data_IF_902386755166
#
_entry.id   IF_902386755166
#
_cell.length_a   1.000
_cell.length_b   1.000
_cell.length_c   1.000
_cell.angle_alpha   90.00
_cell.angle_beta   90.00
_cell.angle_gamma   90.00
#
_symmetry.space_group_name_H-M   'P 1'
#
loop_
_entity.id
_entity.type
_entity.pdbx_description
1 polymer ?
#
# COMPACT_ATOMS: atom_id res chain seq x y z
N UNK A 1 -1.43 -0.10 13.26
CA UNK A 1 -1.21 -0.37 14.50
C UNK A 1 0.51 -0.16 14.49
N UNK A 2 1.73 -0.52 13.98
CA UNK A 2 3.07 0.15 14.65
C UNK A 2 3.79 1.20 13.43
N UNK A 3 2.82 1.01 12.07
CA UNK A 3 3.49 2.21 11.44
C UNK A 3 2.70 3.23 11.95
N UNK A 4 1.27 3.62 12.30
CA UNK A 4 0.13 4.41 12.98
C UNK A 4 1.66 5.17 14.13
N UNK A 5 2.50 3.93 15.37
CA UNK A 5 3.62 4.38 16.25
C UNK A 5 4.30 5.31 15.69
N UNK A 6 5.11 4.68 13.98
CA UNK A 6 6.24 5.80 13.35
C UNK A 6 5.54 6.65 13.42
N UNK A 7 4.21 7.07 12.78
CA UNK A 7 3.46 8.50 12.55
C UNK A 7 3.49 9.06 13.85
N UNK A 8 3.17 8.74 15.17
CA UNK A 8 3.97 9.61 16.09
C UNK A 8 5.28 10.36 16.04
N UNK A 9 5.87 9.07 15.99
CA UNK A 9 7.47 10.13 16.03
C UNK A 9 8.04 11.29 14.53
N UNK A 10 7.24 11.14 13.20
CA UNK A 10 7.02 11.73 12.49
C UNK A 10 6.54 12.84 12.64
N UNK A 11 5.16 13.20 13.54
CA UNK A 11 4.31 13.88 13.82
C UNK A 11 4.75 15.05 15.21
N UNK A 12 5.59 14.23 16.28
CA UNK A 12 6.37 14.75 16.70
C UNK A 12 7.68 15.60 16.53
N UNK A 13 8.80 15.38 15.00
CA UNK A 13 9.65 15.68 14.30
C UNK A 13 9.04 17.30 13.75
N UNK A 14 7.34 17.05 13.35
CA UNK A 14 6.98 18.09 13.26
C UNK A 14 6.54 19.20 14.41
N UNK A 15 6.04 18.92 15.42
CA UNK A 15 6.16 19.82 16.78
C UNK A 15 7.45 20.45 17.11
N UNK A 16 8.55 19.79 16.92
CA UNK A 16 9.87 20.02 17.29
C UNK A 16 10.28 21.18 15.80
N UNK A 17 10.35 20.73 14.55
CA UNK A 17 11.36 20.92 13.87
C UNK A 17 10.42 21.91 12.70
N UNK A 18 9.06 21.53 12.39
CA UNK A 18 8.56 22.25 11.43
C UNK A 18 8.83 23.98 11.98
N UNK A 19 8.58 24.95 10.59
CA UNK A 19 9.19 26.13 10.75
C UNK A 19 8.38 27.12 11.43
N UNK A 20 7.30 26.60 11.30
CA UNK A 20 5.54 28.27 11.56
C UNK A 20 5.43 27.35 13.07
N UNK A 21 4.95 28.29 14.19
CA UNK A 21 4.42 27.82 15.39
C UNK A 21 2.97 26.81 14.71
N UNK A 22 2.58 27.05 14.24
CA UNK A 22 0.79 26.69 13.71
C UNK A 22 1.17 25.42 13.46
N UNK A 23 2.33 25.19 12.01
CA UNK A 23 2.47 23.93 12.07
C UNK A 23 3.06 22.76 13.29
N UNK A 24 3.91 23.31 13.95
CA UNK A 24 4.25 23.21 14.92
C UNK A 24 2.90 22.52 16.22
N UNK A 25 1.85 23.42 16.16
CA UNK A 25 0.48 23.24 17.19
C UNK A 25 -0.10 22.15 16.57
N UNK A 26 -0.41 21.66 15.25
CA UNK A 26 -0.99 20.95 14.35
C UNK A 26 -0.23 19.59 14.35
N UNK A 27 0.85 19.37 14.76
CA UNK A 27 1.83 18.22 14.57
C UNK A 27 1.42 17.53 16.08
N UNK A 28 1.11 18.74 17.39
CA UNK A 28 0.96 18.18 18.22
C UNK A 28 -0.43 17.29 18.65
N UNK A 29 -1.57 17.91 17.79
CA UNK A 29 -2.34 17.44 17.43
C UNK A 29 -2.58 15.38 16.55
N UNK A 30 -2.22 15.87 15.84
CA UNK A 30 -1.31 14.74 14.97
C UNK A 30 -0.92 13.33 16.00
N UNK A 31 0.29 13.81 16.37
CA UNK A 31 1.13 13.06 17.41
C UNK A 31 0.26 12.41 18.55
N UNK A 32 -1.08 13.47 18.68
CA UNK A 32 -1.73 12.58 19.96
C UNK A 32 -2.85 11.38 19.27
N UNK A 33 -3.41 12.30 17.87
CA UNK A 33 -4.03 11.21 17.14
C UNK A 33 -3.53 9.85 16.88
N UNK A 34 -2.03 9.88 16.12
CA UNK A 34 -1.38 8.67 15.85
C UNK A 34 -0.76 7.67 16.76
N UNK A 35 -0.63 8.32 18.48
CA UNK A 35 -1.01 7.87 19.20
C UNK A 35 -2.28 7.03 20.02
N UNK A 36 -3.35 7.20 19.79
CA UNK A 36 -4.52 6.87 20.11
C UNK A 36 -4.93 6.19 18.83
N UNK A 37 -4.85 6.48 17.79
CA UNK A 37 -4.67 5.30 16.83
C UNK A 37 -3.59 3.68 16.99
N UNK A 38 -2.43 3.75 17.53
CA UNK A 38 -1.58 2.45 17.51
C UNK A 38 -2.24 2.36 18.50
N UNK A 39 -2.55 2.63 19.62
CA UNK A 39 -3.15 1.94 20.80
C UNK A 39 -4.53 1.50 20.99
N UNK A 40 -5.04 2.32 20.32
CA UNK A 40 -6.33 1.36 19.96
C UNK A 40 -6.43 -0.09 18.90
N UNK A 41 -5.91 0.22 18.39
CA UNK A 41 -5.63 -0.94 17.11
C UNK A 41 -4.40 -2.31 17.95
N UNK A 42 -4.04 -1.50 19.07
CA UNK A 42 -3.14 -2.74 19.49
C UNK A 42 -3.85 -3.73 20.76
N UNK A 43 -4.73 -2.61 21.49
CA UNK A 43 -5.64 -3.10 22.24
C UNK A 43 -7.09 -4.14 21.51
N UNK A 44 -7.45 -3.66 20.29
CA UNK A 44 -8.35 -4.08 20.07
C UNK A 44 -7.82 -5.44 19.46
N UNK A 45 -6.54 -5.24 18.79
CA UNK A 45 -6.11 -6.73 18.25
C UNK A 45 -5.68 -7.35 19.58
N UNK A 46 -5.34 -6.89 20.74
CA UNK A 46 -5.18 -7.93 21.62
C UNK A 46 -6.32 -8.73 22.44
N UNK A 47 -7.40 -8.74 22.43
CA UNK A 47 -8.34 -8.85 22.78
C UNK A 47 -9.08 -10.21 21.96
N UNK A 48 -7.90 -9.94 20.53
CA UNK A 48 -8.58 -10.92 19.11
C UNK A 48 -7.73 -12.23 19.29
N UNK A 49 -6.83 -11.98 20.41
CA UNK A 49 -5.51 -13.68 20.84
C UNK A 49 -5.85 -14.78 21.59
N UNK A 50 -7.73 -14.60 22.16
CA UNK A 50 -8.41 -15.26 22.58
C UNK A 50 -8.80 -16.38 21.44
N UNK A 51 -8.87 -15.79 20.08
CA UNK A 51 -9.31 -16.75 19.08
C UNK A 51 -8.52 -16.87 18.14
N UNK A 52 -7.33 -16.22 17.52
CA UNK A 52 -6.46 -17.03 16.97
C UNK A 52 -4.88 -16.35 17.31
N UNK A 53 -4.07 -16.79 18.10
CA UNK A 53 -2.70 -16.54 18.01
C UNK A 53 -2.24 -15.79 16.96
N UNK A 54 -2.49 -15.55 15.56
CA UNK A 54 -2.12 -14.91 14.49
C UNK A 54 -2.38 -13.30 15.06
N UNK A 55 -3.25 -13.13 15.62
CA UNK A 55 -3.28 -11.31 16.09
C UNK A 55 -1.98 -10.96 16.84
N UNK A 56 -0.83 -11.79 17.21
CA UNK A 56 0.27 -11.36 18.40
C UNK A 56 1.07 -10.55 17.54
N UNK A 57 0.62 -10.88 16.06
CA UNK A 57 1.75 -10.08 14.52
C UNK A 57 1.59 -9.08 15.11
N UNK A 58 0.05 -8.44 14.87
CA UNK A 58 -0.40 -6.93 15.20
C UNK A 58 0.79 -6.37 16.05
N UNK A 59 1.59 -6.95 17.00
CA UNK A 59 2.58 -6.25 17.91
C UNK A 59 3.93 -6.69 16.82
N UNK A 60 4.29 -8.02 17.18
CA UNK A 60 5.14 -8.77 17.05
C UNK A 60 6.15 -8.15 15.51
N UNK A 61 4.81 -7.95 14.42
CA UNK A 61 5.33 -7.89 12.89
C UNK A 61 6.73 -7.01 12.95
N UNK A 62 6.63 -6.06 13.55
CA UNK A 62 7.50 -4.90 13.35
C UNK A 62 8.93 -5.30 14.24
N UNK A 63 9.11 -6.06 14.53
CA UNK A 63 9.88 -6.85 15.59
C UNK A 63 10.93 -7.98 14.66
N UNK A 64 9.96 -8.62 13.23
CA UNK A 64 10.34 -9.56 12.81
C UNK A 64 11.34 -8.91 11.61
N UNK A 65 12.07 -10.09 10.62
CA UNK A 65 12.23 -9.93 9.19
C UNK A 65 11.66 -10.57 8.21
N UNK A 66 10.04 -10.55 8.51
CA UNK A 66 9.27 -10.99 7.20
C UNK A 66 9.39 -10.30 6.34
N UNK A 67 9.08 -10.42 4.83
CA UNK A 67 9.64 -10.02 4.15
C UNK A 67 8.11 -8.47 3.90
N UNK A 68 7.19 -9.00 3.75
CA UNK A 68 6.07 -8.24 3.96
C UNK A 68 6.21 -6.68 4.80
N UNK A 69 6.47 -7.20 5.81
CA UNK A 69 6.54 -5.96 6.83
C UNK A 69 8.33 -5.58 6.69
N UNK A 70 9.28 -5.79 6.10
CA UNK A 70 10.08 -5.15 5.85
C UNK A 70 9.71 -4.13 4.57
N UNK A 71 8.79 -4.94 3.80
CA UNK A 71 8.55 -3.92 2.59
C UNK A 71 7.95 -2.12 2.88
N UNK A 72 7.06 -2.94 3.89
CA UNK A 72 6.24 -0.98 4.23
C UNK A 72 7.39 -1.13 5.14
N UNK A 73 8.04 -1.46 6.45
CA UNK A 73 9.08 -0.79 6.98
C UNK A 73 10.15 -0.17 5.92
N UNK A 74 10.50 -0.40 4.86
CA UNK A 74 11.14 0.48 4.08
C UNK A 74 10.61 1.04 3.49
N UNK A 75 9.45 1.96 3.35
CA UNK A 75 8.60 2.25 2.75
C UNK A 75 8.55 3.65 3.96
N UNK A 76 8.01 3.18 5.04
CA UNK A 76 7.44 4.07 5.52
C UNK A 76 8.93 4.64 6.74
N UNK A 77 9.78 4.35 7.09
CA UNK A 77 11.27 4.31 7.59
C UNK A 77 11.69 5.76 6.72
N UNK A 78 11.71 5.60 5.46
CA UNK A 78 12.38 6.45 4.31
C UNK A 78 10.88 7.84 4.42
N UNK A 79 9.18 7.52 4.08
CA UNK A 79 8.42 8.81 4.03
C UNK A 79 8.46 9.44 5.46
N UNK A 80 8.62 8.57 6.79
CA UNK A 80 8.48 9.40 7.89
C UNK A 80 10.17 9.74 8.61
N UNK A 81 9.99 8.27 8.88
CA UNK A 81 11.23 8.35 10.05
C UNK A 81 12.78 9.36 9.64
N UNK A 82 12.86 8.92 8.50
CA UNK A 82 14.25 9.51 7.78
C UNK A 82 13.97 10.69 6.90
N UNK A 83 12.97 11.31 6.41
CA UNK A 83 12.77 12.66 5.67
C UNK A 83 12.98 13.59 6.58
N UNK A 84 12.72 14.97 6.10
CA UNK A 84 12.81 16.16 6.90
C UNK A 84 11.13 16.41 7.06
N UNK A 85 10.80 17.85 7.77
CA UNK A 85 9.45 18.02 7.71
C UNK A 85 8.94 18.67 6.99
N UNK A 86 9.03 18.88 5.40
CA UNK A 86 8.92 19.12 4.40
C UNK A 86 8.20 18.03 3.36
N UNK A 87 9.44 17.02 3.45
CA UNK A 87 9.07 15.68 2.34
C UNK A 87 8.12 14.82 3.58
N UNK A 88 8.03 14.59 4.54
CA UNK A 88 7.03 13.92 5.13
C UNK A 88 5.61 14.25 5.25
N UNK A 89 5.48 15.93 5.39
CA UNK A 89 3.75 16.08 4.80
C UNK A 89 4.08 15.88 3.86
N UNK A 90 4.76 15.85 2.54
CA UNK A 90 4.36 15.91 1.44
C UNK A 90 4.13 14.28 0.44
N UNK A 91 4.50 13.21 1.34
CA UNK A 91 4.84 11.92 1.47
C UNK A 91 3.82 10.87 2.64
N UNK A 92 3.78 11.65 3.72
CA UNK A 92 3.19 10.59 4.18
C UNK A 92 1.62 11.66 4.54
N UNK A 93 1.64 12.63 4.91
CA UNK A 93 0.01 13.71 5.47
C UNK A 93 -0.70 13.93 3.90
N UNK A 94 -0.09 14.53 2.86
CA UNK A 94 -0.48 14.62 1.55
C UNK A 94 -0.74 13.48 0.83
N UNK A 95 0.20 12.49 0.49
CA UNK A 95 -0.23 11.10 -0.60
C UNK A 95 -0.88 10.65 0.42
N UNK A 96 -0.09 9.69 1.53
CA UNK A 96 -0.22 8.42 2.05
C UNK A 96 -1.86 8.77 2.81
N UNK A 97 -1.82 9.79 3.18
CA UNK A 97 -2.70 10.02 4.58
C UNK A 97 -4.25 10.51 3.88
N UNK A 98 -4.04 11.54 3.60
CA UNK A 98 -5.03 11.89 2.88
C UNK A 98 -5.43 11.59 0.91
N UNK A 99 -4.16 11.25 0.44
CA UNK A 99 -4.79 10.76 -0.81
C UNK A 99 -4.53 9.36 -0.73
N UNK A 100 -4.63 8.39 0.08
CA UNK A 100 -4.83 6.86 -0.12
C UNK A 100 -5.58 6.12 1.55
N UNK A 101 -5.18 6.52 2.62
CA UNK A 101 -5.68 5.61 3.91
C UNK A 101 -7.25 5.97 4.34
N UNK A 102 -7.36 8.03 4.04
CA UNK A 102 -8.76 8.63 4.58
C UNK A 102 -9.40 8.05 3.70
N UNK A 103 -9.48 7.54 2.19
CA UNK A 103 -10.31 6.84 1.19
C UNK A 103 -10.46 5.67 1.70
N UNK A 104 -9.51 4.98 2.22
CA UNK A 104 -9.36 3.41 2.36
C UNK A 104 -10.25 3.04 3.78
N UNK A 105 -10.13 3.69 4.70
CA UNK A 105 -10.55 3.59 5.70
C UNK A 105 -11.71 3.43 5.76
N UNK A 106 -12.60 4.83 5.00
CA UNK A 106 -13.74 4.62 4.72
C UNK A 106 -14.55 3.09 4.20
N UNK A 107 -13.82 3.17 2.85
CA UNK A 107 -14.60 1.53 2.25
C UNK A 107 -14.24 0.30 3.17
N UNK A 108 -12.83 0.38 3.97
CA UNK A 108 -12.98 -0.54 4.73
C UNK A 108 -13.84 -0.59 5.90
N UNK A 109 -14.05 0.02 6.44
CA UNK A 109 -14.98 0.27 7.02
C UNK A 109 -16.76 -0.11 6.47
N UNK A 110 -17.16 -0.04 5.96
CA UNK A 110 -18.17 0.13 5.08
C UNK A 110 -18.24 -1.38 5.22
N UNK A 111 -16.75 -2.29 4.39
CA UNK A 111 -16.64 -3.62 4.16
C UNK A 111 -17.10 -4.27 5.47
N UNK A 112 -16.35 -3.77 6.66
CA UNK A 112 -16.09 -4.53 7.81
C UNK A 112 -17.95 -4.42 8.60
N UNK A 113 -18.68 -3.52 7.54
CA UNK A 113 -19.64 -3.49 8.29
C UNK A 113 -20.62 -4.77 7.40
N UNK A 114 -20.52 -4.17 6.42
CA UNK A 114 -21.28 -5.39 5.29
C UNK A 114 -20.96 -6.95 5.88
N UNK A 115 -19.62 -7.15 6.22
CA UNK A 115 -19.35 -8.59 6.68
C UNK A 115 -19.81 -9.25 8.10
N UNK A 116 -20.47 -8.04 8.85
CA UNK A 116 -21.00 -7.84 10.00
C UNK A 116 -20.38 -7.56 11.38
N UNK A 117 -19.02 -7.27 10.90
CA UNK A 117 -17.83 -6.70 11.57
C UNK A 117 -18.38 -5.25 12.21
N UNK A 118 -19.29 -5.35 13.26
CA UNK A 118 -19.59 -3.69 13.85
C UNK A 118 -18.50 -3.23 14.74
N UNK A 119 -17.77 -4.10 15.46
CA UNK A 119 -16.92 -3.81 16.41
C UNK A 119 -15.47 -3.17 15.28
N UNK A 120 -15.05 -3.65 14.33
CA UNK A 120 -13.89 -3.19 13.19
C UNK A 120 -14.66 -2.13 12.60
N UNK A 121 -15.65 -2.20 11.95
CA UNK A 121 -16.25 -1.11 11.90
C UNK A 121 -16.23 0.25 12.36
N UNK A 122 -16.81 0.11 13.44
CA UNK A 122 -16.69 1.03 14.46
C UNK A 122 -15.03 1.88 14.75
N UNK A 123 -14.44 0.95 15.03
CA UNK A 123 -12.71 1.46 15.16
C UNK A 123 -12.30 1.90 13.86
N UNK A 124 -12.73 1.34 12.69
CA UNK A 124 -11.61 2.08 11.81
C UNK A 124 -12.40 3.55 11.44
N UNK A 125 -13.76 3.66 11.22
CA UNK A 125 -14.73 4.88 11.59
C UNK A 125 -14.15 5.61 12.30
N UNK A 126 -13.74 5.11 13.55
CA UNK A 126 -13.16 6.28 14.10
C UNK A 126 -12.13 6.89 14.17
N UNK A 127 -11.54 6.28 13.76
CA UNK A 127 -9.90 6.42 13.47
C UNK A 127 -9.64 7.59 12.20
N UNK A 128 -10.81 6.90 11.10
CA UNK A 128 -11.05 7.63 9.89
C UNK A 128 -11.35 9.35 10.03
N UNK A 129 -12.09 9.58 11.34
CA UNK A 129 -12.66 11.04 11.30
C UNK A 129 -11.26 12.07 12.36
N UNK A 130 -10.49 11.22 12.68
CA UNK A 130 -9.07 12.03 13.00
C UNK A 130 -7.93 12.29 11.90
N UNK A 131 -8.20 11.43 11.06
CA UNK A 131 -7.17 11.51 9.86
C UNK A 131 -7.17 12.90 9.03
N UNK A 132 -8.51 13.19 8.61
CA UNK A 132 -8.46 14.52 8.30
C UNK A 132 -7.94 15.87 9.10
N UNK A 133 -7.62 15.80 10.73
CA UNK A 133 -7.14 16.64 10.78
C UNK A 133 -5.60 16.84 11.10
N UNK A 134 -5.10 15.76 11.10
CA UNK A 134 -3.55 16.23 10.74
C UNK A 134 -2.73 15.91 9.56
N UNK A 135 -3.96 14.83 8.01
CA UNK A 135 -3.08 14.97 6.91
C UNK A 135 -3.32 16.04 6.23
N UNK A 136 -4.09 17.30 6.55
CA UNK A 136 -4.15 18.29 5.94
C UNK A 136 -2.84 19.20 6.24
N UNK A 137 -1.75 18.81 6.67
CA UNK A 137 -0.39 19.29 7.34
C UNK A 137 -0.10 19.57 5.34
N UNK A 138 -0.30 18.57 4.65
CA UNK A 138 0.39 18.28 3.48
C UNK A 138 -0.34 19.58 2.42
N UNK A 139 -1.05 20.06 2.60
CA UNK A 139 -1.73 21.12 1.37
C UNK A 139 -0.87 22.58 1.99
N UNK A 140 -0.76 22.76 2.85
CA UNK A 140 -0.36 24.39 2.49
C UNK A 140 1.49 24.00 2.31
N UNK A 141 1.80 22.88 2.90
CA UNK A 141 3.30 22.72 2.77
C UNK A 141 3.37 23.08 1.31
N UNK A 142 2.82 21.88 0.29
CA UNK A 142 2.66 22.00 -0.95
C UNK A 142 2.66 23.61 -1.66
N UNK A 143 1.41 24.24 -1.02
CA UNK A 143 1.32 25.32 -1.81
C UNK A 143 3.12 26.52 -1.29
N UNK A 144 3.29 26.27 0.05
CA UNK A 144 4.79 27.24 0.05
C UNK A 144 5.68 26.88 -0.91
N UNK A 145 6.19 25.26 -1.01
CA UNK A 145 6.91 24.48 -2.09
C UNK A 145 6.96 24.53 -3.27
N UNK A 146 5.55 24.36 -3.79
CA UNK A 146 5.19 25.55 -5.07
C UNK A 146 6.06 26.60 -5.25
N UNK A 147 5.67 27.64 -4.36
CA UNK A 147 5.77 29.05 -4.65
C UNK A 147 7.73 28.93 -4.72
N UNK A 148 8.20 28.27 -4.33
CA UNK A 148 9.62 28.17 -4.10
C UNK A 148 11.06 27.05 -4.63
N UNK A 149 10.10 26.25 -5.33
CA UNK A 149 10.70 24.79 -5.72
C UNK A 149 9.79 23.74 -6.46
N UNK A 150 8.98 24.66 -7.17
CA UNK A 150 7.94 23.45 -7.93
C UNK A 150 8.60 22.03 -8.34
N UNK A 151 9.76 22.14 -8.73
CA UNK A 151 10.24 20.83 -9.33
C UNK A 151 10.58 19.86 -8.23
N UNK A 152 11.49 20.54 -7.06
CA UNK A 152 11.25 19.38 -5.81
C UNK A 152 9.55 18.88 -5.35
N UNK A 153 8.88 19.66 -5.10
CA UNK A 153 7.24 19.42 -5.17
C UNK A 153 6.89 18.06 -5.99
N UNK A 154 6.92 18.60 -7.09
CA UNK A 154 6.86 17.46 -7.93
C UNK A 154 7.15 15.91 -7.75
N UNK A 155 8.58 16.30 -8.14
CA UNK A 155 9.50 15.14 -7.55
C UNK A 155 9.26 14.60 -6.53
N UNK A 156 9.36 15.30 -5.48
CA UNK A 156 8.49 14.17 -3.85
C UNK A 156 7.45 13.86 -3.96
N UNK A 157 6.31 14.14 -4.12
CA UNK A 157 5.16 13.54 -4.95
C UNK A 157 4.54 12.53 -5.64
N UNK A 158 5.62 12.49 -6.93
CA UNK A 158 6.10 11.47 -7.98
C UNK A 158 6.41 10.62 -6.98
N UNK A 159 7.51 10.71 -6.18
CA UNK A 159 8.17 9.63 -5.36
C UNK A 159 6.93 8.62 -4.64
N UNK A 160 6.43 9.57 -3.62
CA UNK A 160 5.27 9.17 -2.70
C UNK A 160 4.77 8.39 -3.22
N UNK A 161 3.82 8.91 -4.35
CA UNK A 161 2.84 8.32 -5.01
C UNK A 161 2.67 6.85 -6.03
N UNK A 162 4.18 6.46 -6.60
CA UNK A 162 4.40 5.50 -6.78
C UNK A 162 4.17 4.43 -6.17
N UNK A 163 5.53 4.56 -4.63
CA UNK A 163 5.76 4.01 -3.69
C UNK A 163 4.69 3.52 -2.80
N UNK A 164 3.78 4.53 -2.85
CA UNK A 164 2.00 4.24 -2.03
C UNK A 164 1.49 3.52 -2.78
N UNK A 165 1.09 3.82 -3.96
CA UNK A 165 0.38 2.39 -5.23
C UNK A 165 0.62 0.78 -4.95
N UNK A 166 2.20 1.05 -5.34
CA UNK A 166 2.89 -0.02 -4.89
C UNK A 166 2.41 -0.98 -3.62
N UNK A 167 2.54 -0.48 -2.38
CA UNK A 167 2.07 -0.99 -1.33
C UNK A 167 0.89 -1.32 -0.98
N UNK A 168 0.38 -0.17 -1.61
CA UNK A 168 -1.94 -0.12 -2.14
C UNK A 168 -1.98 -1.78 -2.77
N UNK A 169 -1.11 -1.70 -3.77
CA UNK A 169 -1.70 -3.10 -4.45
C UNK A 169 -0.69 -4.50 -4.10
N UNK A 170 -0.45 -4.49 -2.83
CA UNK A 170 0.31 -5.46 -2.37
C UNK A 170 -0.60 -5.48 -0.89
N UNK A 171 -1.23 -4.81 -0.40
CA UNK A 171 -2.33 -5.19 0.73
C UNK A 171 -3.44 -4.55 0.55
N UNK A 172 -3.85 -4.06 -0.17
CA UNK A 172 -5.31 -3.61 -0.25
C UNK A 172 -6.16 -4.29 -1.68
N UNK A 173 -5.74 -4.29 -2.83
CA UNK A 173 -5.61 -5.07 -3.77
C UNK A 173 -6.17 -6.38 -3.75
N UNK A 174 -4.93 -7.52 -3.66
CA UNK A 174 -5.77 -8.48 -3.04
C UNK A 174 -6.73 -8.51 -2.13
N UNK A 175 -7.02 -7.82 -0.60
CA UNK A 175 -8.20 -8.00 0.09
C UNK A 175 -9.16 -7.86 -0.77
N UNK A 176 -9.29 -6.70 -1.47
CA UNK A 176 -10.79 -6.02 -2.45
C UNK A 176 -11.23 -7.24 -3.38
N UNK A 177 -9.87 -7.80 -4.29
CA UNK A 177 -10.67 -8.58 -5.25
C UNK A 177 -10.65 -9.86 -5.39
N UNK A 178 -9.99 -11.09 -4.10
CA UNK A 178 -9.94 -11.99 -3.55
C UNK A 178 -10.41 -12.54 -2.40
N UNK A 179 -9.75 -11.58 -1.45
CA UNK A 179 -10.42 -12.05 0.12
C UNK A 179 -11.80 -11.64 0.71
N UNK A 180 -12.53 -10.47 0.08
CA UNK A 180 -13.75 -10.39 0.14
C UNK A 180 -14.39 -11.68 -0.58
N UNK A 181 -15.72 -11.79 -0.16
CA UNK A 181 -16.90 -12.80 -0.73
C UNK A 181 -17.25 -11.97 -1.89
N UNK A 182 -16.97 -12.79 -3.51
CA UNK A 182 -18.06 -12.03 -4.36
C UNK A 182 -19.18 -11.85 -3.71
N UNK A 183 -20.00 -12.14 -3.29
CA UNK A 183 -21.51 -11.53 -3.08
C UNK A 183 -21.46 -10.27 -2.43
N UNK A 184 -20.37 -9.81 -1.60
CA UNK A 184 -19.54 -8.51 -0.88
C UNK A 184 -18.95 -7.53 -1.66
N UNK A 185 -18.48 -8.29 -2.66
CA UNK A 185 -17.80 -7.22 -3.69
C UNK A 185 -18.46 -5.91 -4.36
N UNK A 186 -18.27 -4.60 -3.95
CA UNK A 186 -19.08 -3.37 -4.56
C UNK A 186 -18.29 -2.80 -5.90
N UNK A 187 -16.98 -3.27 -5.71
CA UNK A 187 -16.69 -2.63 -7.22
C UNK A 187 -14.74 -3.33 -6.78
N UNK A 188 -14.75 -3.47 -8.07
CA UNK A 188 -12.83 -3.78 -8.23
C UNK A 188 -11.85 -2.58 -7.79
N UNK A 189 -10.75 -3.54 -7.01
CA UNK A 189 -9.30 -2.38 -6.44
C UNK A 189 -9.09 -1.99 -8.00
N UNK A 190 -9.42 -1.76 -9.07
CA UNK A 190 -8.87 -1.06 -10.61
C UNK A 190 -9.98 0.19 -10.04
N UNK A 191 -11.21 -0.36 -10.05
CA UNK A 191 -12.46 0.73 -10.09
C UNK A 191 -12.48 1.63 -8.50
N UNK A 192 -12.16 1.36 -7.92
CA UNK A 192 -11.80 1.85 -6.47
C UNK A 192 -11.11 2.85 -6.26
N UNK A 193 -9.55 2.70 -7.13
CA UNK A 193 -8.62 3.19 -7.25
C UNK A 193 -8.94 4.76 -8.35
N UNK A 194 -9.66 4.10 -9.57
CA UNK A 194 -10.05 5.25 -10.60
C UNK A 194 -10.82 6.54 -10.01
N UNK A 195 -12.06 5.56 -9.22
CA UNK A 195 -12.96 6.66 -8.87
C UNK A 195 -12.54 7.56 -7.82
N UNK A 196 -11.45 7.17 -6.59
CA UNK A 196 -11.35 8.02 -5.42
C UNK A 196 -9.67 8.26 -5.64
N UNK A 197 -8.82 7.46 -6.32
CA UNK A 197 -7.87 8.30 -5.28
C UNK A 197 -6.97 8.86 -7.03
N UNK A 198 -7.23 8.15 -8.13
CA UNK A 198 -6.50 8.52 -9.08
C UNK A 198 -7.59 10.18 -9.67
N UNK A 199 -8.66 10.34 -9.02
CA UNK A 199 -9.38 11.65 -9.40
C UNK A 199 -9.10 12.13 -8.42
N UNK A 200 -9.27 11.72 -6.84
CA UNK A 200 -8.26 12.71 -6.01
C UNK A 200 -6.82 13.37 -6.38
N UNK A 201 -5.81 12.36 -7.01
CA UNK A 201 -4.83 12.77 -7.23
C UNK A 201 -4.42 13.82 -8.32
N UNK A 202 -5.52 13.51 -9.38
CA UNK A 202 -5.73 14.09 -10.53
C UNK A 202 -5.66 15.60 -9.73
N UNK A 203 -6.83 15.91 -9.11
CA UNK A 203 -7.21 17.28 -8.74
C UNK A 203 -6.49 17.96 -7.70
N UNK A 204 -5.43 17.76 -6.56
CA UNK A 204 -4.33 17.85 -6.48
C UNK A 204 -3.29 18.43 -7.55
N UNK A 205 -2.99 17.86 -8.61
CA UNK A 205 -1.94 17.84 -9.76
C UNK A 205 -2.98 19.18 -10.14
N UNK A 206 -3.87 19.16 -10.85
CA UNK A 206 -4.34 20.55 -11.08
C UNK A 206 -4.98 21.78 -10.46
N UNK A 207 -5.30 21.62 -9.25
CA UNK A 207 -5.09 23.13 -8.22
C UNK A 207 -3.85 23.80 -7.76
N UNK A 208 -2.99 22.50 -7.71
CA UNK A 208 -1.22 23.27 -7.94
C UNK A 208 -0.21 23.51 -8.78
N UNK A 209 -1.20 23.44 -10.36
CA UNK A 209 0.00 23.37 -11.39
C UNK A 209 0.68 22.35 -11.86
N UNK A 210 0.65 21.50 -10.40
CA UNK A 210 1.88 20.33 -11.17
C UNK A 210 1.04 19.58 -12.43
N UNK A 211 2.27 18.90 -13.26
CA UNK A 211 2.16 17.77 -14.47
C UNK A 211 1.60 16.19 -13.41
N UNK A 212 0.98 15.50 -14.64
CA UNK A 212 0.80 13.70 -14.09
C UNK A 212 2.33 13.57 -14.34
N UNK A 213 2.64 12.79 -13.25
CA UNK A 213 4.29 12.27 -13.67
C UNK A 213 4.33 11.45 -14.60
N UNK A 214 5.84 11.47 -15.21
CA UNK A 214 6.18 10.79 -16.22
C UNK A 214 5.50 9.36 -16.47
N UNK A 215 5.53 8.45 -15.73
CA UNK A 215 4.89 7.79 -15.63
C UNK A 215 3.40 7.07 -15.90
N UNK A 216 2.59 8.16 -15.57
CA UNK A 216 1.07 8.18 -15.02
C UNK A 216 0.66 6.84 -15.59
N UNK A 217 0.86 6.60 -17.46
CA UNK A 217 -0.18 5.74 -17.89
C UNK A 217 0.27 4.27 -17.96
N UNK A 218 1.79 4.00 -17.51
CA UNK A 218 2.44 2.89 -16.90
C UNK A 218 1.63 2.70 -15.55
N UNK A 219 1.58 3.77 -14.32
CA UNK A 219 0.75 3.63 -13.66
C UNK A 219 -0.66 3.14 -14.07
N UNK A 220 -1.63 3.65 -14.56
CA UNK A 220 -2.89 3.27 -15.22
C UNK A 220 -3.17 1.96 -15.70
N UNK A 221 -1.68 1.63 -16.03
CA UNK A 221 -1.76 -0.54 -17.40
C UNK A 221 -1.54 -0.55 -15.41
N UNK A 222 -1.05 -0.30 -14.97
CA UNK A 222 -0.38 -1.22 -13.19
C UNK A 222 -1.56 -2.05 -12.56
N UNK A 223 -2.89 -1.12 -12.73
CA UNK A 223 -4.23 -0.88 -12.26
C UNK A 223 -4.61 -2.44 -12.48
N UNK A 224 -4.10 -2.91 -13.50
CA UNK A 224 -4.65 -3.84 -14.57
C UNK A 224 -4.09 -5.18 -14.08
N UNK A 225 -3.15 -5.26 -13.47
CA UNK A 225 -1.97 -6.40 -13.12
C UNK A 225 -1.51 -6.56 -11.91
N UNK A 226 -1.15 -5.41 -11.00
CA UNK A 226 -0.19 -5.48 -10.00
C UNK A 226 -0.24 -5.91 -9.06
N UNK A 227 -1.70 -5.94 -8.83
CA UNK A 227 -2.03 -6.74 -7.62
C UNK A 227 -2.44 -8.08 -7.57
N UNK A 228 -3.05 -8.51 -8.84
CA UNK A 228 -2.71 -10.08 -9.34
C UNK A 228 -1.58 -10.69 -9.15
N UNK A 229 -0.70 -10.03 -9.59
CA UNK A 229 0.66 -10.39 -9.45
C UNK A 229 1.02 -10.78 -8.31
N UNK A 230 0.56 -9.64 -7.53
CA UNK A 230 1.09 -9.32 -5.84
C UNK A 230 0.58 -10.16 -4.99
N UNK A 231 -0.65 -10.61 -5.65
CA UNK A 231 -1.75 -11.56 -4.82
C UNK A 231 -1.44 -13.12 -5.62
N UNK A 232 -1.21 -13.65 -6.41
CA UNK A 232 -0.68 -14.82 -6.74
C UNK A 232 0.42 -15.20 -6.22
N UNK A 233 1.41 -14.07 -6.10
CA UNK A 233 3.30 -14.64 -5.39
C UNK A 233 2.68 -14.69 -3.62
N UNK A 234 1.87 -13.92 -3.49
CA UNK A 234 1.37 -13.81 -1.95
C UNK A 234 0.73 -15.15 -1.47
N UNK A 235 -0.13 -15.99 -2.37
CA UNK A 235 -0.56 -17.07 -1.97
C UNK A 235 0.07 -18.18 -2.51
N UNK A 236 0.85 -18.10 -3.68
CA UNK A 236 2.15 -19.15 -3.29
C UNK A 236 3.01 -19.44 -2.35
N UNK A 237 4.02 -18.03 -2.21
CA UNK A 237 4.38 -17.96 -0.99
C UNK A 237 3.86 -18.01 0.16
N UNK A 238 2.66 -18.42 0.37
CA UNK A 238 1.76 -18.18 1.40
C UNK A 238 2.53 -19.31 2.88
N UNK A 239 3.37 -20.02 3.19
CA UNK A 239 4.37 -20.42 4.57
C UNK A 239 4.93 -19.27 4.88
N UNK A 240 5.19 -18.16 4.07
CA UNK A 240 6.38 -16.89 4.78
C UNK A 240 5.70 -16.00 5.40
N UNK A 241 3.92 -15.90 4.95
CA UNK A 241 2.91 -15.07 5.71
C UNK A 241 2.48 -15.57 6.90
N UNK A 242 1.88 -14.46 8.03
CA UNK A 242 1.42 -14.81 9.39
C UNK A 242 -0.15 -14.32 9.28
N UNK A 243 -0.84 -14.44 7.65
CA UNK A 243 -2.44 -14.39 7.55
C UNK A 243 -2.38 -15.72 6.83
N UNK A 244 -3.58 -15.84 6.24
CA UNK A 244 -4.00 -17.00 5.32
C UNK A 244 -4.49 -16.63 4.27
N UNK A 245 -3.64 -16.02 3.20
CA UNK A 245 -4.55 -15.86 2.21
C UNK A 245 -5.44 -16.56 1.41
N UNK A 246 -6.46 -16.02 1.26
CA UNK A 246 -7.82 -16.75 -0.06
C UNK A 246 -7.27 -16.99 -1.18
N UNK A 247 -7.18 -18.21 -1.94
CA UNK A 247 -7.12 -18.41 -3.28
C UNK A 247 -7.74 -17.36 -4.44
N UNK A 248 -9.04 -17.19 -3.76
CA UNK A 248 -10.12 -16.35 -4.85
C UNK A 248 -10.17 -16.58 -6.31
N UNK A 249 -10.17 -17.94 -6.70
CA UNK A 249 -10.23 -18.24 -7.79
C UNK A 249 -11.38 -19.73 -8.41
N UNK A 250 -12.45 -19.33 -7.38
CA UNK A 250 -13.20 -19.90 -8.23
C UNK A 250 -13.83 -20.03 -9.06
N UNK A 251 -14.79 -20.86 -9.82
CA UNK A 251 -15.52 -20.69 -11.12
C UNK A 251 -16.13 -19.07 -11.42
N UNK A 252 -16.82 -18.77 -10.56
CA UNK A 252 -17.71 -17.82 -10.36
C UNK A 252 -16.88 -16.34 -9.95
N UNK A 253 -15.90 -16.77 -9.43
CA UNK A 253 -15.04 -15.58 -9.35
C UNK A 253 -13.65 -14.87 -10.31
N UNK A 254 -13.63 -15.89 -11.06
CA UNK A 254 -12.42 -16.28 -12.11
C UNK A 254 -13.76 -15.28 -13.35
N UNK A 255 -15.61 -15.72 -13.19
CA UNK A 255 -16.26 -14.73 -13.92
C UNK A 255 -16.43 -13.74 -14.04
N UNK A 256 -16.00 -13.10 -12.55
CA UNK A 256 -16.14 -11.91 -12.05
C UNK A 256 -14.65 -10.97 -12.39
N UNK A 257 -13.12 -11.86 -12.02
CA UNK A 257 -12.10 -11.26 -12.12
C UNK A 257 -12.12 -10.95 -13.98
N UNK A 258 -12.78 -11.98 -14.75
CA UNK A 258 -12.29 -11.59 -16.20
C UNK A 258 -13.48 -10.48 -16.61
N UNK A 259 -14.63 -10.34 -15.97
CA UNK A 259 -15.54 -8.74 -16.24
C UNK A 259 -14.76 -7.72 -15.80
N UNK A 260 -14.27 -7.71 -14.95
CA UNK A 260 -13.31 -6.42 -14.09
C UNK A 260 -12.35 -6.39 -15.20
N UNK A 261 -11.31 -7.35 -15.28
CA UNK A 261 -10.29 -7.18 -15.87
C UNK A 261 -10.40 -8.27 -16.81
N UNK A 262 -10.78 -7.87 -18.49
CA UNK A 262 -10.50 -8.61 -19.90
C UNK A 262 -9.46 -9.69 -19.59
N UNK A 263 -7.95 -9.00 -19.51
CA UNK A 263 -6.95 -9.83 -19.80
C UNK A 263 -6.75 -10.68 -18.48
N UNK A 264 -7.63 -10.55 -17.65
CA UNK A 264 -6.87 -11.99 -15.86
C UNK A 264 -6.88 -13.30 -16.67
N UNK A 265 -7.68 -13.58 -17.08
CA UNK A 265 -7.41 -15.09 -17.78
C UNK A 265 -6.23 -15.16 -18.81
N UNK A 266 -5.64 -14.39 -19.72
CA UNK A 266 -4.60 -14.34 -20.75
C UNK A 266 -3.38 -14.26 -19.46
N UNK A 267 -3.45 -13.79 -18.84
CA UNK A 267 -2.37 -12.89 -17.96
C UNK A 267 -2.16 -14.24 -16.44
N UNK A 268 -3.05 -14.59 -15.88
CA UNK A 268 -3.23 -15.40 -14.56
C UNK A 268 -3.73 -16.78 -14.71
N UNK A 269 -4.48 -16.65 -15.68
CA UNK A 269 -5.50 -17.88 -15.60
C UNK A 269 -4.66 -19.45 -15.60
N UNK A 270 -3.87 -19.38 -16.68
CA UNK A 270 -2.91 -20.31 -16.78
C UNK A 270 -1.97 -21.00 -15.16
N UNK A 271 -1.73 -19.88 -15.24
CA UNK A 271 -0.61 -20.11 -13.41
C UNK A 271 -1.62 -20.80 -12.22
N UNK A 272 -3.14 -20.25 -12.55
CA UNK A 272 -4.02 -20.68 -11.42
C UNK A 272 -4.79 -22.15 -12.13
N UNK A 273 -4.57 -22.51 -12.91
CA UNK A 273 -5.10 -23.68 -13.33
C UNK A 273 -3.46 -24.82 -13.13
N UNK A 274 -3.20 -24.51 -13.17
CA UNK A 274 -1.80 -25.29 -12.78
C UNK A 274 -2.32 -25.87 -11.29
N UNK A 275 -2.28 -24.25 -10.75
CA UNK A 275 -2.45 -24.99 -9.11
C UNK A 275 -3.54 -25.38 -8.83
N UNK A 276 -5.12 -25.34 -9.54
CA UNK A 276 -6.29 -25.19 -9.42
C UNK A 276 -5.80 -27.66 -9.59
N UNK A 277 -5.28 -27.22 -10.56
CA UNK A 277 -4.83 -29.08 -11.04
C UNK A 277 -4.04 -30.01 -9.85
N UNK A 278 -3.34 -29.32 -9.32
CA UNK A 278 -2.17 -29.67 -8.38
C UNK A 278 -2.91 -29.92 -6.87
N UNK A 279 -3.89 -28.99 -6.43
CA UNK A 279 -4.29 -29.07 -5.01
C UNK A 279 -5.54 -30.19 -6.06
N UNK A 280 -6.61 -29.96 -6.58
CA UNK A 280 -7.35 -31.24 -7.39
C UNK A 280 -7.45 -32.86 -7.12
N UNK A 281 -5.52 -33.19 -7.58
CA UNK A 281 -4.96 -33.94 -7.60
C UNK A 281 -4.11 -34.54 -6.18
N UNK A 282 -4.38 -33.92 -5.25
CA UNK A 282 -3.68 -33.85 -4.02
C UNK A 282 -2.20 -33.39 -4.11
N UNK A 283 -1.52 -32.74 -5.13
CA UNK A 283 -0.28 -32.68 -4.98
C UNK A 283 0.24 -31.31 -4.11
N UNK A 284 -0.06 -30.89 -3.08
CA UNK A 284 -0.06 -29.86 -2.57
C UNK A 284 1.28 -29.23 -2.51
N UNK A 285 2.21 -29.98 -2.21
CA UNK A 285 3.67 -29.40 -2.51
C UNK A 285 3.75 -29.22 -3.86
N UNK A 286 3.66 -29.05 -4.63
CA UNK A 286 3.70 -28.41 -5.89
C UNK A 286 3.03 -27.18 -6.59
N UNK A 287 2.06 -26.60 -4.96
CA UNK A 287 1.52 -25.49 -4.94
C UNK A 287 2.52 -24.13 -3.73
N UNK A 288 3.66 -24.91 -3.33
CA UNK A 288 4.47 -24.20 -2.48
C UNK A 288 5.88 -23.82 -3.37
N UNK A 289 6.52 -23.21 -2.65
CA UNK A 289 7.95 -22.41 -3.61
C UNK A 289 9.09 -23.47 -3.01
N UNK A 290 10.00 -23.66 -3.95
CA UNK A 290 11.20 -24.48 -3.28
C UNK A 290 12.25 -23.54 -3.51
N UNK A 291 11.93 -22.22 -4.30
CA UNK A 291 13.19 -21.09 -4.03
C UNK A 291 12.36 -19.84 -3.80
N UNK A 292 13.46 -18.82 -3.51
CA UNK A 292 13.01 -17.35 -2.73
C UNK A 292 12.62 -16.49 -4.43
N UNK A 293 11.88 -15.82 -4.54
CA UNK A 293 11.51 -14.94 -5.01
C UNK A 293 12.93 -13.49 -5.51
N UNK A 294 13.12 -13.14 -6.34
CA UNK A 294 14.12 -12.03 -6.29
C UNK A 294 13.12 -10.76 -5.75
N UNK A 295 13.31 -10.26 -5.44
CA UNK A 295 13.39 -8.88 -4.61
C UNK A 295 13.21 -7.42 -5.24
N UNK A 296 12.92 -6.37 -5.18
CA UNK A 296 13.27 -5.11 -5.93
C UNK A 296 14.18 -4.55 -4.55
N UNK A 297 14.84 -3.69 -5.13
CA UNK A 297 15.92 -2.95 -3.87
C UNK A 297 15.72 -1.64 -3.36
N UNK A 298 14.42 -1.26 -3.93
CA UNK A 298 13.45 -0.24 -4.02
C UNK A 298 12.05 -0.55 -2.91
N UNK A 299 11.49 -1.15 -3.44
CA UNK A 299 10.13 -1.62 -2.80
C UNK A 299 10.10 -2.84 -1.74
N UNK A 300 11.04 -3.64 -1.66
CA UNK A 300 11.20 -4.99 -1.10
C UNK A 300 10.20 -6.04 -1.55
N UNK A 301 9.77 -6.05 -2.99
CA UNK A 301 8.33 -6.69 -3.62
C UNK A 301 8.96 -7.47 -4.47
N UNK A 302 8.68 -8.55 -4.65
CA UNK A 302 8.74 -9.25 -5.67
C UNK A 302 9.00 -8.79 -7.23
N UNK A 303 9.64 -9.27 -7.61
CA UNK A 303 10.04 -8.75 -8.99
C UNK A 303 9.29 -9.12 -10.22
N UNK A 304 8.60 -8.48 -10.75
CA UNK A 304 7.50 -8.95 -11.94
C UNK A 304 6.21 -8.64 -11.25
N UNK A 305 6.13 -8.11 -10.28
CA UNK A 305 4.72 -7.70 -9.76
C UNK A 305 4.27 -6.46 -9.78
N UNK A 306 4.82 -5.77 -10.74
CA UNK A 306 4.41 -4.18 -10.66
C UNK A 306 3.27 -4.53 -11.95
N UNK A 307 3.65 -5.15 -13.29
CA UNK A 307 2.68 -5.25 -14.08
C UNK A 307 2.32 -6.63 -15.25
N UNK A 308 1.90 -6.80 -15.98
CA UNK A 308 1.75 -8.33 -16.73
C UNK A 308 2.91 -9.24 -16.40
N UNK A 309 2.71 -10.29 -16.71
CA UNK A 309 3.87 -11.84 -17.01
C UNK A 309 4.15 -11.16 -18.11
N UNK A 310 3.62 -10.79 -19.34
CA UNK A 310 4.52 -10.46 -20.29
C UNK A 310 4.98 -9.21 -20.76
N UNK A 311 5.71 -8.47 -19.24
CA UNK A 311 6.56 -7.70 -19.23
C UNK A 311 7.53 -7.77 -18.47
N UNK A 312 7.62 -8.76 -18.14
CA UNK A 312 8.66 -9.42 -17.07
C UNK A 312 10.23 -8.80 -17.86
N UNK A 313 10.71 -7.72 -17.22
CA UNK A 313 11.88 -6.92 -18.07
C UNK A 313 13.08 -6.80 -16.46
N UNK A 314 14.39 -7.19 -17.00
CA UNK A 314 15.36 -6.82 -15.87
C UNK A 314 15.54 -5.11 -16.14
N UNK A 315 15.04 -4.65 -14.65
CA UNK A 315 15.68 -2.84 -14.31
C UNK A 315 16.81 -3.28 -13.33
N UNK A 316 17.78 -3.47 -13.91
CA UNK A 316 19.01 -3.32 -13.05
C UNK A 316 19.61 -2.13 -13.17
N UNK A 317 20.52 -1.54 -12.27
CA UNK A 317 21.26 -0.21 -12.17
C UNK A 317 23.00 -1.07 -11.36
N UNK A 318 23.90 -1.18 -12.24
CA UNK A 318 25.12 -1.10 -11.03
C UNK A 318 25.36 0.26 -10.43
N UNK A 319 25.46 0.37 -9.53
CA UNK A 319 25.63 1.53 -8.37
C UNK A 319 26.85 1.11 -7.65
N UNK A 320 28.14 1.87 -7.10
CA UNK A 320 29.25 1.87 -6.39
C UNK A 320 29.15 0.24 -6.53
N UNK A 321 29.62 -0.34 -6.78
CA UNK A 321 30.13 -1.33 -7.44
C UNK A 321 29.22 -2.69 -6.88
N UNK A 322 27.85 -2.31 -6.55
CA UNK A 322 26.60 -3.16 -6.70
C UNK A 322 25.59 -3.65 -7.74
N UNK A 323 25.56 -4.57 -7.73
CA UNK A 323 24.21 -4.67 -8.82
C UNK A 323 22.95 -4.74 -8.00
N UNK A 324 21.88 -3.56 -8.34
CA UNK A 324 20.73 -3.42 -7.80
C UNK A 324 19.24 -4.05 -8.82
N UNK A 325 18.24 -4.54 -8.34
CA UNK A 325 17.71 -5.09 -9.57
C UNK A 325 16.15 -3.88 -9.20
N UNK A 326 15.25 -4.09 -9.52
CA UNK A 326 13.96 -2.89 -9.79
C UNK A 326 12.96 -3.81 -10.14
N UNK A 327 11.69 -3.83 -9.69
CA UNK A 327 10.13 -4.11 -10.18
C UNK A 327 9.86 -3.46 -10.99
N UNK A 328 10.36 -2.42 -11.40
CA UNK A 328 10.23 -1.38 -12.71
C UNK A 328 10.84 -0.31 -13.29
N UNK A 329 10.81 -0.11 -14.37
CA UNK A 329 12.07 1.02 -14.65
C UNK A 329 11.55 2.43 -13.40
N UNK A 330 9.96 2.73 -12.67
CA UNK A 330 9.84 3.62 -11.91
C UNK A 330 10.27 3.56 -10.66
N UNK A 331 10.47 2.18 -9.97
CA UNK A 331 11.19 1.85 -8.93
C UNK A 331 12.68 2.27 -9.15
N UNK A 332 12.91 2.17 -10.15
CA UNK A 332 14.40 2.34 -10.68
C UNK A 332 15.29 3.84 -10.75
N UNK A 333 13.54 4.65 -11.53
CA UNK A 333 13.95 6.15 -11.30
C UNK A 333 13.88 6.34 -10.10
N UNK A 334 13.14 6.12 -9.09
CA UNK A 334 12.80 6.25 -7.51
C UNK A 334 14.34 6.37 -6.92
N UNK A 335 14.85 5.03 -7.12
CA UNK A 335 16.25 5.02 -6.36
C UNK A 335 17.37 5.92 -7.19
N UNK A 336 17.26 6.04 -8.86
CA UNK A 336 17.92 7.29 -8.90
C UNK A 336 17.62 8.61 -8.54
N UNK A 337 16.75 9.38 -7.86
CA UNK A 337 16.59 10.50 -7.30
C UNK A 337 17.04 10.68 -6.03
N UNK A 338 17.43 10.08 -5.08
CA UNK A 338 18.61 10.14 -4.01
C UNK A 338 19.02 8.74 -4.03
#
# INVERSE_FOLDING_TARGET
>A
CMVEHMAVTMQSRFCRFAPTPRWRNLGVFGMLDETRHAQLDLRFSHDLLKQDPRFDWTQKAFHTKEWGVLAVKNFFDDAMLNADCVEAALATSLTVEHGFTNVQFVALAADAMAAGDINWSNLLSSIQTDEARHAQQGFPTLSILMEHDPARAQKALDIAFWRSTRLFQTLTGPAMDYYTPLDQRKMSFKEFMLEWIVNHHERILEDYGLKKPWYWDQFMYSLEHGHHAMHLGTWFWRPTLFWKPNAGVSKDEREWLREKYPTWEENWGGMWDEIIKNVNTDLIEKTLPATFPSLCNLTQLPLGSAFSLHDLADHSLTYNGRLYHFDSAISKWCFEQD
#
